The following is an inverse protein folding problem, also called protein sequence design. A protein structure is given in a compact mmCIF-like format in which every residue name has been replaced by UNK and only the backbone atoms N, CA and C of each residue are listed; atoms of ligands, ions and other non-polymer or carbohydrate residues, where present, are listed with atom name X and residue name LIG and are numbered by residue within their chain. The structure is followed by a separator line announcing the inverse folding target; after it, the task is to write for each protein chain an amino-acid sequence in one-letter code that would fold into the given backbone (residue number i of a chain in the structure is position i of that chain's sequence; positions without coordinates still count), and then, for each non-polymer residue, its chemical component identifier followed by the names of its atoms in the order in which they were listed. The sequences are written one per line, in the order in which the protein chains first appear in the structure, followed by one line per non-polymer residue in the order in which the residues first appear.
data_IF_133456022567
#
_entry.id   IF_133456022567
#
_cell.length_a   1.000
_cell.length_b   1.000
_cell.length_c   1.000
_cell.angle_alpha   90.00
_cell.angle_beta   90.00
_cell.angle_gamma   90.00
#
_symmetry.space_group_name_H-M   'P 1'
#
loop_
_entity.id
_entity.type
_entity.pdbx_description
1 polymer ?
#
# COMPACT_ATOMS: atom_id res chain seq x y z
N UNK A 1 -2.38 24.13 16.89
CA UNK A 1 -1.77 22.82 17.17
C UNK A 1 -0.42 22.80 16.60
N UNK A 2 0.52 21.76 16.86
CA UNK A 2 1.99 21.33 16.32
C UNK A 2 1.54 20.71 14.99
N UNK A 3 1.60 21.10 13.92
CA UNK A 3 1.54 20.50 12.78
C UNK A 3 2.61 19.44 12.47
N UNK A 4 2.57 17.85 12.49
CA UNK A 4 3.55 17.20 12.61
C UNK A 4 3.85 16.51 11.08
N UNK A 5 5.16 16.57 10.34
CA UNK A 5 5.30 15.97 9.42
C UNK A 5 4.90 14.24 9.27
N UNK A 6 4.35 13.95 8.18
CA UNK A 6 3.75 12.61 7.94
C UNK A 6 4.68 11.37 8.34
N UNK A 7 4.44 10.15 8.41
CA UNK A 7 5.61 9.02 8.42
C UNK A 7 5.82 8.82 7.15
N UNK A 8 7.35 8.18 7.32
CA UNK A 8 7.68 7.51 5.72
C UNK A 8 6.81 7.07 4.72
N UNK A 9 5.86 6.62 5.24
CA UNK A 9 4.72 5.55 4.40
C UNK A 9 3.26 5.95 4.94
N UNK A 10 2.62 5.95 3.87
CA UNK A 10 0.96 6.22 4.14
C UNK A 10 0.44 4.93 3.79
N UNK A 11 -0.38 4.42 4.65
CA UNK A 11 -0.64 2.99 3.85
C UNK A 11 0.20 2.01 3.23
N UNK A 12 0.08 1.82 1.78
CA UNK A 12 1.29 0.97 1.27
C UNK A 12 1.87 2.32 0.11
N UNK A 13 2.56 3.41 0.69
CA UNK A 13 2.61 4.27 -0.29
C UNK A 13 3.73 5.26 0.51
N UNK A 14 5.24 5.38 -0.88
CA UNK A 14 6.04 5.99 0.28
C UNK A 14 5.99 7.52 0.44
N UNK A 15 6.11 8.09 0.50
CA UNK A 15 5.71 10.01 0.71
C UNK A 15 7.30 10.56 0.27
N UNK A 16 6.83 11.16 -0.89
CA UNK A 16 7.77 11.76 -1.62
C UNK A 16 7.84 13.66 -1.29
N UNK A 17 6.56 13.93 -1.18
CA UNK A 17 6.18 15.37 -0.27
C UNK A 17 5.21 15.81 0.31
N UNK A 18 4.73 16.59 0.97
CA UNK A 18 3.88 16.74 1.81
C UNK A 18 3.56 18.31 1.58
N UNK A 19 2.24 18.87 2.00
CA UNK A 19 1.97 19.71 2.23
C UNK A 19 0.46 20.59 3.14
N UNK A 20 0.79 21.35 3.84
CA UNK A 20 -0.19 21.57 4.57
C UNK A 20 -0.81 22.92 4.04
N UNK A 21 -2.45 22.58 4.34
CA UNK A 21 -3.32 23.59 3.31
C UNK A 21 -4.89 23.81 3.94
N UNK A 22 -4.67 23.78 5.19
CA UNK A 22 -5.87 23.96 6.29
C UNK A 22 -6.13 25.64 6.34
N UNK A 23 -5.09 26.42 6.48
CA UNK A 23 -5.15 27.96 6.13
C UNK A 23 -5.39 28.52 4.70
N UNK A 24 -5.53 27.36 3.10
CA UNK A 24 -5.49 27.58 1.90
C UNK A 24 -6.78 27.41 1.66
N UNK A 25 -7.28 28.90 1.35
CA UNK A 25 -9.60 28.54 0.73
C UNK A 25 -9.27 27.23 -0.17
N UNK A 26 -9.95 26.99 -0.14
CA UNK A 26 -10.21 25.69 -0.90
C UNK A 26 -11.25 26.01 -2.15
N UNK A 27 -10.86 25.97 -2.81
CA UNK A 27 -11.87 26.20 -4.30
C UNK A 27 -12.12 24.68 -5.13
N UNK A 28 -13.29 24.44 -5.22
CA UNK A 28 -14.22 23.46 -5.51
C UNK A 28 -13.70 22.62 -7.04
N UNK A 29 -12.73 22.37 -7.32
CA UNK A 29 -12.50 22.13 -8.55
C UNK A 29 -12.62 20.46 -9.12
N UNK A 30 -13.50 19.88 -9.64
CA UNK A 30 -14.09 18.50 -10.00
C UNK A 30 -14.58 18.30 -8.72
N UNK A 31 -15.02 16.68 -8.48
CA UNK A 31 -15.32 16.00 -7.19
C UNK A 31 -14.72 14.87 -6.27
N UNK A 32 -14.03 14.62 -5.60
CA UNK A 32 -13.53 13.42 -4.82
C UNK A 32 -14.52 12.76 -3.79
N UNK A 33 -14.74 11.67 -4.38
CA UNK A 33 -15.52 10.62 -3.14
C UNK A 33 -14.34 9.89 -2.90
N UNK A 34 -15.11 9.47 -1.41
CA UNK A 34 -14.60 8.28 -0.57
C UNK A 34 -15.86 7.48 -0.06
N UNK A 35 -16.42 6.32 -0.83
CA UNK A 35 -17.62 5.99 -1.21
C UNK A 35 -17.99 6.86 -1.22
N UNK A 36 -19.68 7.26 -0.96
CA UNK A 36 -20.66 7.73 -1.48
C UNK A 36 -20.38 9.74 -0.82
N UNK A 37 -19.56 9.83 0.35
CA UNK A 37 -18.84 10.76 1.03
C UNK A 37 -18.01 11.47 -0.10
N UNK A 38 -18.25 12.94 -0.40
CA UNK A 38 -17.77 14.08 -0.92
C UNK A 38 -16.27 14.78 -0.19
N UNK A 39 -15.17 14.41 -0.65
CA UNK A 39 -14.20 15.00 0.23
C UNK A 39 -14.47 16.06 0.17
N UNK A 40 -14.27 17.38 0.99
CA UNK A 40 -14.38 18.62 0.54
C UNK A 40 -12.77 19.46 0.64
N UNK A 41 -12.69 20.14 2.08
CA UNK A 41 -11.48 20.84 2.03
C UNK A 41 -10.60 19.67 3.27
N UNK A 42 -9.49 19.28 3.10
CA UNK A 42 -8.62 18.71 3.96
C UNK A 42 -7.42 19.54 4.26
N UNK A 43 -6.87 19.39 5.33
CA UNK A 43 -5.97 19.90 6.08
C UNK A 43 -4.39 19.52 5.59
N UNK A 44 -4.17 18.48 4.66
CA UNK A 44 -3.10 18.28 4.83
C UNK A 44 -3.07 16.80 3.32
N UNK A 45 -2.22 17.84 2.75
CA UNK A 45 -1.90 16.77 1.04
C UNK A 45 -0.51 16.02 1.26
N UNK A 46 -0.40 15.17 0.75
CA UNK A 46 0.56 13.90 0.59
C UNK A 46 0.71 13.39 -1.04
N UNK A 47 1.95 13.28 -1.80
CA UNK A 47 2.58 13.13 -2.96
C UNK A 47 2.80 11.66 -2.59
N UNK A 48 2.50 10.52 -2.87
CA UNK A 48 3.38 9.26 -2.67
C UNK A 48 3.50 8.47 -3.97
N UNK A 49 4.58 7.25 -3.91
CA UNK A 49 4.74 6.80 -4.83
C UNK A 49 4.42 5.06 -4.07
N UNK A 50 3.69 4.19 -4.80
CA UNK A 50 3.17 3.20 -4.59
C UNK A 50 4.59 1.79 -4.33
N UNK A 51 4.86 1.30 -2.92
CA UNK A 51 5.78 0.25 -2.56
C UNK A 51 5.64 -0.63 -3.94
N UNK A 52 5.05 -1.23 -3.90
CA UNK A 52 4.61 -2.32 -4.99
C UNK A 52 4.27 -2.38 -6.08
N UNK A 53 3.35 -1.50 -6.62
CA UNK A 53 3.02 -1.11 -7.67
C UNK A 53 3.78 0.60 -8.42
N UNK A 54 4.04 0.20 -9.65
CA UNK A 54 4.33 1.18 -9.98
C UNK A 54 2.82 1.99 -11.11
N UNK A 55 2.21 2.56 -10.42
CA UNK A 55 1.13 3.35 -10.76
C UNK A 55 0.95 4.64 -11.00
N UNK A 56 2.37 5.26 -10.76
CA UNK A 56 2.33 6.73 -11.00
C UNK A 56 2.08 7.44 -9.78
N UNK A 57 2.37 8.47 -9.38
CA UNK A 57 2.14 9.65 -8.23
C UNK A 57 0.75 9.44 -8.02
N UNK A 58 0.48 9.31 -6.39
CA UNK A 58 -0.86 8.90 -5.85
C UNK A 58 -0.38 10.62 -4.98
N UNK A 59 -1.82 11.38 -5.37
CA UNK A 59 -1.79 12.53 -4.46
C UNK A 59 -2.83 12.18 -3.28
N UNK A 60 -2.51 12.11 -2.06
CA UNK A 60 -3.43 11.86 -0.63
C UNK A 60 -4.29 13.14 -0.38
N UNK A 61 -4.95 12.85 -0.02
CA UNK A 61 -6.03 13.89 0.39
C UNK A 61 -6.32 13.38 2.28
N UNK A 62 -5.75 13.92 3.54
CA UNK A 62 -5.62 13.56 4.49
C UNK A 62 -6.27 14.20 5.68
N UNK A 63 -6.94 13.99 6.65
CA UNK A 63 -7.26 14.76 8.10
C UNK A 63 -5.52 15.06 8.85
N UNK A 64 -5.82 15.65 10.25
CA UNK A 64 -4.58 15.71 10.66
C UNK A 64 -4.28 14.81 11.53
N UNK A 65 -4.46 13.78 11.11
CA UNK A 65 -3.56 12.62 11.69
C UNK A 65 -3.18 11.37 10.73
N UNK A 66 -2.91 12.60 9.61
CA UNK A 66 -2.88 11.97 8.18
C UNK A 66 -2.95 10.14 7.81
N UNK A 67 -4.42 10.40 8.05
CA UNK A 67 -5.60 9.45 7.43
C UNK A 67 -6.01 9.85 6.05
N UNK A 68 -5.74 9.09 5.44
CA UNK A 68 -6.42 8.94 3.75
C UNK A 68 -8.09 9.13 3.72
N UNK A 69 -8.50 10.42 3.71
CA UNK A 69 -10.01 10.51 3.20
C UNK A 69 -10.10 10.22 1.59
N UNK A 70 -9.05 10.35 1.25
CA UNK A 70 -9.25 10.37 -0.33
C UNK A 70 -8.01 10.37 -1.26
N UNK A 71 -8.13 9.58 -2.42
CA UNK A 71 -6.92 9.24 -3.32
C UNK A 71 -7.26 10.10 -4.73
N UNK A 72 -6.08 10.84 -5.27
CA UNK A 72 -6.02 11.12 -6.77
C UNK A 72 -5.16 10.69 -7.65
N UNK A 73 -4.85 10.11 -9.03
CA UNK A 73 -3.98 9.61 -9.50
C UNK A 73 -3.41 10.78 -10.17
N UNK A 74 -2.05 10.62 -10.90
CA UNK A 74 -1.38 11.80 -12.06
C UNK A 74 -0.38 11.23 -12.47
N UNK A 75 0.17 11.31 -13.70
CA UNK A 75 0.94 10.76 -14.23
C UNK A 75 2.37 10.84 -14.01
N UNK A 76 2.57 12.10 -13.32
CA UNK A 76 3.87 12.55 -13.31
C UNK A 76 3.45 13.16 -11.66
N UNK A 77 4.56 13.46 -11.12
CA UNK A 77 4.52 14.50 -9.57
C UNK A 77 4.08 15.95 -9.49
N UNK A 78 4.68 16.66 -10.88
CA UNK A 78 3.95 17.84 -11.31
C UNK A 78 2.74 17.66 -11.85
N UNK A 79 2.39 17.14 -12.16
CA UNK A 79 0.50 16.52 -12.67
C UNK A 79 -0.21 16.60 -11.21
N UNK A 80 0.31 16.00 -10.04
CA UNK A 80 -0.02 15.94 -8.86
C UNK A 80 -0.14 16.72 -8.43
N UNK A 81 0.72 18.00 -8.33
CA UNK A 81 1.08 19.08 -7.71
C UNK A 81 0.39 20.35 -8.27
N UNK A 82 -0.19 19.92 -9.34
CA UNK A 82 -0.95 20.66 -10.55
C UNK A 82 -2.55 20.78 -9.95
N UNK A 83 -2.88 19.67 -10.16
CA UNK A 83 -4.19 19.11 -9.18
C UNK A 83 -4.21 19.45 -8.05
N UNK A 84 -3.42 19.30 -6.82
CA UNK A 84 -3.49 20.03 -5.33
C UNK A 84 -3.72 22.12 -5.66
N UNK A 85 -2.85 22.33 -6.65
CA UNK A 85 -3.04 23.55 -6.82
C UNK A 85 -4.23 24.24 -7.74
N UNK A 86 -5.20 23.38 -8.19
CA UNK A 86 -6.17 23.77 -8.49
C UNK A 86 -7.55 23.96 -7.65
N UNK A 87 -7.33 23.16 -6.63
CA UNK A 87 -8.34 23.02 -5.20
C UNK A 87 -7.03 24.13 -4.36
N UNK A 88 -6.45 24.23 -4.32
CA UNK A 88 -5.47 25.20 -3.01
C UNK A 88 -4.77 25.30 -3.93
N UNK A 89 -5.05 27.05 -4.33
CA UNK A 89 -4.21 28.21 -4.78
C UNK A 89 -3.59 28.37 -4.02
N UNK A 90 -1.86 28.46 -4.18
CA UNK A 90 -1.19 28.73 -3.07
C UNK A 90 -0.16 27.68 -3.04
N UNK A 91 -0.50 26.44 -2.59
CA UNK A 91 -0.11 24.97 -2.76
C UNK A 91 1.29 24.95 -2.80
N UNK A 92 1.83 25.42 -3.92
CA UNK A 92 3.08 25.25 -4.82
C UNK A 92 4.12 25.70 -3.84
N UNK A 93 3.95 26.98 -2.98
CA UNK A 93 5.13 26.88 -1.98
C UNK A 93 5.34 26.78 -0.60
N UNK A 94 4.21 25.40 -0.62
CA UNK A 94 4.53 24.50 0.91
C UNK A 94 4.95 23.38 0.43
N UNK A 95 5.04 22.58 -0.13
CA UNK A 95 5.60 21.18 -1.03
C UNK A 95 6.70 21.52 0.37
N UNK A 96 6.68 20.37 0.92
CA UNK A 96 8.03 19.58 1.78
C UNK A 96 8.24 18.68 1.15
N UNK A 97 9.42 18.01 0.65
CA UNK A 97 10.00 17.46 -0.20
C UNK A 97 10.67 16.50 1.10
N UNK A 98 10.40 15.00 0.76
CA UNK A 98 10.79 13.71 1.93
C UNK A 98 11.90 13.06 1.02
N UNK A 99 13.31 12.76 1.42
CA UNK A 99 14.24 12.16 0.92
C UNK A 99 14.51 10.58 1.69
N UNK A 100 13.23 10.13 1.78
CA UNK A 100 13.47 8.23 2.22
C UNK A 100 13.43 7.78 1.27
N UNK A 101 14.47 6.92 1.42
CA UNK A 101 14.53 5.83 0.26
C UNK A 101 13.60 5.23 0.37
N UNK A 102 13.23 4.35 -0.93
CA UNK A 102 12.66 3.13 -0.70
C UNK A 102 12.85 1.68 0.49
N UNK A 103 14.24 1.62 0.70
CA UNK A 103 14.68 0.88 1.58
C UNK A 103 14.59 1.28 3.04
N UNK A 104 14.29 2.48 2.95
CA UNK A 104 14.18 2.72 4.60
C UNK A 104 12.60 2.80 4.54
N UNK A 105 11.29 3.24 3.67
CA UNK A 105 10.35 3.09 3.22
C UNK A 105 9.85 1.60 3.57
N UNK A 106 10.37 0.49 3.05
CA UNK A 106 10.16 -1.02 3.57
C UNK A 106 10.52 -1.15 4.49
N UNK A 107 11.78 -0.63 4.97
CA UNK A 107 11.58 -1.20 6.56
C UNK A 107 10.75 -0.59 7.48
N UNK A 108 9.98 0.59 7.16
CA UNK A 108 9.64 1.54 8.11
C UNK A 108 7.99 0.57 8.28
N UNK A 109 7.64 0.37 7.33
CA UNK A 109 6.27 -0.47 6.69
C UNK A 109 6.81 -1.92 7.21
N UNK A 110 7.82 -2.46 6.91
CA UNK A 110 8.10 -3.70 7.67
C UNK A 110 7.66 -4.16 9.36
N UNK A 111 8.32 -2.86 10.14
CA UNK A 111 7.96 -2.40 11.43
C UNK A 111 6.72 -2.47 11.96
N UNK A 112 5.61 -1.52 11.35
CA UNK A 112 4.26 -0.99 11.27
C UNK A 112 2.97 -2.51 10.93
N UNK A 113 3.75 -2.78 10.07
CA UNK A 113 2.67 -4.05 9.90
C UNK A 113 3.02 -5.29 10.72
N UNK A 114 4.27 -4.81 11.68
CA UNK A 114 4.87 -6.81 12.21
C UNK A 114 5.56 -7.34 11.15
N UNK A 115 5.88 -6.92 10.25
CA UNK A 115 6.31 -8.07 9.37
C UNK A 115 5.44 -8.66 8.51
N UNK A 116 4.42 -8.53 8.27
CA UNK A 116 2.94 -9.44 7.61
C UNK A 116 3.83 -10.11 6.08
N UNK A 117 3.32 -10.93 6.21
CA UNK A 117 3.90 -11.75 4.69
C UNK A 117 3.21 -12.92 4.43
N UNK A 118 3.07 -12.93 3.53
CA UNK A 118 2.17 -14.11 2.99
C UNK A 118 3.15 -15.24 3.59
N UNK A 119 2.47 -16.21 4.13
CA UNK A 119 3.27 -17.18 5.10
C UNK A 119 3.75 -18.30 4.11
N UNK A 120 3.79 -18.47 2.62
CA UNK A 120 3.65 -20.00 2.02
C UNK A 120 4.89 -19.11 1.01
N UNK A 121 5.06 -17.63 0.10
CA UNK A 121 5.57 -17.17 -0.82
C UNK A 121 6.05 -16.10 0.19
N UNK A 122 6.27 -15.58 0.90
CA UNK A 122 7.17 -14.60 1.40
C UNK A 122 6.50 -13.07 0.57
N UNK A 123 5.72 -12.86 0.48
CA UNK A 123 5.57 -11.73 -0.43
C UNK A 123 4.46 -10.67 0.44
N UNK A 124 4.93 -9.15 0.45
CA UNK A 124 4.71 -8.58 1.28
C UNK A 124 2.95 -8.13 1.13
N UNK A 125 2.04 -7.68 1.38
CA UNK A 125 0.73 -7.37 1.23
C UNK A 125 0.78 -5.96 0.00
N UNK A 126 1.54 -5.30 -0.18
CA UNK A 126 2.07 -4.63 -1.34
C UNK A 126 2.66 -4.94 -2.31
N UNK A 127 3.04 -6.25 -2.30
CA UNK A 127 4.13 -7.10 -3.53
C UNK A 127 2.91 -8.31 -4.05
N UNK A 128 1.58 -8.06 -3.45
CA UNK A 128 0.33 -8.98 -4.37
C UNK A 128 -0.52 -8.26 -4.36
N UNK A 129 -1.07 -8.21 -6.11
CA UNK A 129 -2.06 -7.56 -6.88
C UNK A 129 -3.24 -8.07 -6.41
N UNK A 130 -3.56 -9.70 -6.46
CA UNK A 130 -4.79 -10.25 -6.44
C UNK A 130 -5.58 -10.26 -5.01
N UNK A 131 -5.00 -9.87 -4.12
CA UNK A 131 -5.59 -9.93 -2.63
C UNK A 131 -5.11 -11.19 -1.88
N UNK A 132 -5.40 -11.24 -0.24
CA UNK A 132 -4.99 -12.09 0.50
C UNK A 132 -6.21 -12.51 1.38
N UNK A 133 -6.09 -13.58 1.57
CA UNK A 133 -7.16 -14.22 2.99
C UNK A 133 -5.99 -13.95 4.16
N UNK A 134 -6.84 -13.40 5.58
CA UNK A 134 -6.02 -12.96 6.76
C UNK A 134 -6.54 -14.32 7.84
N UNK A 135 -6.18 -15.15 8.55
CA UNK A 135 -6.69 -16.11 9.82
C UNK A 135 -5.45 -15.55 10.99
N UNK A 136 -5.92 -16.66 11.87
CA UNK A 136 -4.91 -16.21 13.46
C UNK A 136 -3.65 -16.24 13.00
N UNK A 137 -2.57 -16.12 12.88
CA UNK A 137 -1.70 -16.03 12.49
C UNK A 137 -0.63 -16.30 11.10
N UNK A 138 -1.58 -16.19 10.24
CA UNK A 138 -1.19 -16.22 8.36
C UNK A 138 -2.03 -16.10 7.43
N UNK A 139 -1.24 -15.20 6.80
CA UNK A 139 -1.47 -14.29 5.59
C UNK A 139 -1.57 -15.38 4.08
N UNK A 140 -2.56 -15.95 3.32
CA UNK A 140 -2.08 -16.32 2.39
C UNK A 140 -2.51 -15.27 0.98
N UNK A 141 -1.80 -15.27 0.34
CA UNK A 141 -1.95 -14.85 -1.16
C UNK A 141 -3.02 -15.53 -1.94
N UNK A 142 -3.81 -14.63 -2.67
CA UNK A 142 -4.65 -15.80 -3.80
C UNK A 142 -3.85 -16.53 -4.84
N UNK A 143 -2.75 -16.11 -5.11
CA UNK A 143 -1.73 -16.63 -6.57
C UNK A 143 -1.43 -18.23 -5.63
N UNK A 144 -0.99 -18.18 -3.87
CA UNK A 144 -0.60 -19.38 -3.63
C UNK A 144 -1.88 -20.00 -3.14
N UNK A 145 -3.40 -20.00 -2.68
CA UNK A 145 -4.12 -20.39 -2.91
C UNK A 145 -4.75 -20.96 -4.26
N UNK A 146 -4.64 -20.45 -5.20
CA UNK A 146 -5.10 -21.02 -6.88
C UNK A 146 -3.65 -22.21 -7.13
N UNK A 147 -1.94 -21.92 -6.56
CA UNK A 147 -1.52 -23.30 -6.95
C UNK A 147 -1.51 -24.19 -6.02
N UNK A 148 -2.01 -24.15 -4.76
CA UNK A 148 -2.57 -25.14 -4.15
C UNK A 148 -3.88 -26.05 -4.52
N UNK A 149 -4.59 -25.29 -4.88
CA UNK A 149 -5.97 -25.91 -5.36
C UNK A 149 -5.71 -26.64 -6.61
N UNK A 150 -5.07 -26.41 -7.67
CA UNK A 150 -4.23 -27.41 -8.71
C UNK A 150 -3.74 -28.37 -8.92
N UNK A 151 -2.76 -27.95 -7.52
CA UNK A 151 -2.14 -29.74 -7.02
C UNK A 151 -2.60 -30.78 -6.40
N UNK A 152 -4.00 -30.42 -5.48
CA UNK A 152 -5.17 -30.99 -4.93
C UNK A 152 -5.87 -31.30 -6.14
N UNK A 153 -6.20 -30.93 -7.09
CA UNK A 153 -7.34 -31.21 -8.48
C UNK A 153 -6.55 -32.28 -9.18
N UNK A 154 -5.19 -32.28 -9.29
CA UNK A 154 -4.21 -33.21 -10.20
C UNK A 154 -3.90 -34.19 -9.27
N UNK A 155 -3.99 -34.34 -7.92
CA UNK A 155 -3.27 -35.49 -7.27
C UNK A 155 -4.75 -36.26 -6.91
N UNK A 156 -5.93 -35.85 -7.25
CA UNK A 156 -6.82 -36.55 -7.15
C UNK A 156 -7.29 -36.93 -8.29
N UNK A 157 -7.16 -36.98 -9.64
CA UNK A 157 -6.58 -37.53 -10.66
C UNK A 157 -5.76 -38.52 -10.96
N UNK A 158 -5.04 -38.65 -9.73
CA UNK A 158 -4.07 -40.07 -10.27
C UNK A 158 -3.90 -41.10 -8.88
N UNK A 159 -5.62 -41.31 -8.88
CA UNK A 159 -5.64 -42.46 -7.57
C UNK A 159 -4.71 -42.98 -6.75
N UNK A 160 -5.11 -42.98 -5.89
CA UNK A 160 -4.23 -43.41 -4.42
C UNK A 160 -2.50 -43.66 -4.66
N UNK A 161 -1.75 -41.94 -4.51
CA UNK A 161 -0.49 -42.89 -3.74
C UNK A 161 -0.14 -41.76 -2.80
N UNK A 162 0.11 -41.71 -1.61
CA UNK A 162 0.23 -41.37 -0.48
C UNK A 162 1.18 -40.19 -0.86
N UNK A 163 0.93 -38.98 -0.14
CA UNK A 163 1.84 -37.76 -0.03
C UNK A 163 3.09 -38.16 -0.33
N UNK A 164 4.11 -38.37 -1.40
CA UNK A 164 5.43 -37.93 -1.57
C UNK A 164 5.77 -36.59 -2.14
N UNK A 165 6.26 -35.94 -1.18
CA UNK A 165 6.38 -34.23 -1.28
C UNK A 165 7.66 -34.02 -2.71
N UNK A 166 6.85 -33.84 -3.30
CA UNK A 166 7.77 -33.35 -4.70
C UNK A 166 8.51 -32.14 -4.79
N UNK A 167 9.77 -31.40 -5.58
CA UNK A 167 10.55 -30.92 -5.16
C UNK A 167 10.04 -29.17 -4.27
N UNK A 168 8.55 -28.86 -4.73
CA UNK A 168 7.92 -28.29 -4.13
C UNK A 168 7.54 -27.79 -2.62
N UNK A 169 7.23 -29.12 -2.39
CA UNK A 169 7.07 -29.85 -1.04
C UNK A 169 8.09 -29.46 0.16
N UNK A 170 9.31 -29.65 -0.65
CA UNK A 170 10.99 -29.12 0.13
C UNK A 170 10.82 -27.85 0.62
N UNK A 171 10.21 -26.95 -0.09
CA UNK A 171 9.70 -25.47 0.04
C UNK A 171 9.66 -25.07 1.01
N UNK A 172 8.44 -25.88 1.43
CA UNK A 172 7.37 -25.56 2.10
C UNK A 172 7.52 -26.49 3.95
N UNK A 173 8.49 -27.48 3.57
CA UNK A 173 8.64 -27.96 4.85
C UNK A 173 9.92 -27.02 5.62
N UNK A 174 10.95 -26.32 4.61
CA UNK A 174 11.51 -25.80 5.23
C UNK A 174 11.20 -24.79 6.25
N UNK A 175 10.28 -23.89 5.55
CA UNK A 175 9.40 -22.97 6.41
C UNK A 175 8.85 -23.43 7.50
N UNK A 176 8.89 -24.19 8.19
CA UNK A 176 8.03 -24.19 9.35
C UNK A 176 8.65 -25.48 9.92
N UNK A 177 10.24 -25.42 9.89
CA UNK A 177 11.17 -26.30 10.61
C UNK A 177 11.96 -25.11 11.62
N UNK A 178 11.53 -24.04 10.79
CA UNK A 178 12.75 -22.88 11.95
C UNK A 178 11.90 -22.08 12.72
N UNK A 179 11.03 -22.85 13.60
CA UNK A 179 10.35 -22.05 14.53
C UNK A 179 9.52 -22.86 15.54
N UNK A 180 10.68 -23.53 16.20
CA UNK A 180 10.59 -24.48 17.89
C UNK A 180 11.45 -22.96 18.74
#
# INVERSE_FOLDING_TARGET
MKQNAPSPVIQSARVISYAFVDDIPYRRWGSLYSGDRLIEHVPQLAICLNLGKDIGPLLFHCDEEWNVLGVSGGATIEEAKGRAARNYPGVESRWVDVNTSIDEAIRYYDRETNGAKCSFCGKRPFEIADGWVEGNNAIICRTCVEDFNEEFKNDSSTGNRGYRGGPRASRVASAWSTRV
#
